data_IF_442099831583
#
_entry.id   IF_442099831583
#
_cell.length_a   1.000
_cell.length_b   1.000
_cell.length_c   1.000
_cell.angle_alpha   90.00
_cell.angle_beta   90.00
_cell.angle_gamma   90.00
#
_symmetry.space_group_name_H-M   'P 1'
#
loop_
_entity.id
_entity.type
_entity.pdbx_description
1 polymer ?
#
# COMPACT_ATOMS: atom_id res chain seq x y z
N UNK A 1 -15.30 17.57 -4.14
CA UNK A 1 -14.80 19.11 -4.54
C UNK A 1 -13.23 19.09 -4.68
N UNK A 2 -12.61 18.48 -3.32
CA UNK A 2 -10.80 18.41 -3.06
C UNK A 2 -10.45 18.05 -4.13
N UNK A 3 -10.40 16.84 -4.28
CA UNK A 3 -9.61 16.16 -5.47
C UNK A 3 -9.50 16.76 -6.59
N UNK A 4 -10.75 17.37 -7.39
CA UNK A 4 -11.00 18.25 -8.49
C UNK A 4 -9.84 18.94 -8.23
N UNK A 5 -9.93 19.51 -6.64
CA UNK A 5 -8.96 20.85 -7.05
C UNK A 5 -7.69 20.56 -7.33
N UNK A 6 -7.17 19.22 -6.24
CA UNK A 6 -5.40 18.87 -5.90
C UNK A 6 -5.62 18.40 -7.60
N UNK A 7 -6.09 17.76 -8.56
CA UNK A 7 -6.18 17.65 -9.74
C UNK A 7 -5.87 18.36 -11.25
N UNK A 8 -6.54 19.82 -10.66
CA UNK A 8 -6.69 21.35 -11.61
C UNK A 8 -5.06 21.91 -10.85
N UNK A 9 -4.21 21.57 -10.08
CA UNK A 9 -3.24 21.62 -9.19
C UNK A 9 -2.11 20.86 -9.59
N UNK A 10 -2.25 19.87 -10.38
CA UNK A 10 -1.47 19.14 -11.27
C UNK A 10 -1.00 17.69 -10.47
N UNK A 11 -1.93 17.23 -9.51
CA UNK A 11 -2.14 15.93 -8.79
C UNK A 11 -2.31 14.70 -9.58
N UNK A 12 -1.74 13.78 -9.52
CA UNK A 12 -1.93 12.68 -10.60
C UNK A 12 -2.18 11.30 -9.80
N UNK A 13 -1.78 11.63 -8.45
CA UNK A 13 -2.07 10.23 -7.62
C UNK A 13 -2.76 10.56 -6.09
N UNK A 14 -3.65 10.42 -5.70
CA UNK A 14 -4.51 10.39 -4.69
C UNK A 14 -4.59 9.01 -3.78
N UNK A 15 -4.38 9.06 -2.87
CA UNK A 15 -4.09 8.27 -1.56
C UNK A 15 -5.15 8.24 -0.68
N UNK A 16 -6.59 7.48 -0.46
CA UNK A 16 -7.18 7.65 0.80
C UNK A 16 -6.63 7.80 2.11
N UNK A 17 -6.94 7.99 2.80
CA UNK A 17 -6.35 7.95 4.60
C UNK A 17 -7.67 7.98 5.26
N UNK A 18 -7.28 6.98 6.23
CA UNK A 18 -8.00 7.22 7.81
C UNK A 18 -7.60 6.13 8.57
N UNK A 19 -8.15 6.23 9.91
CA UNK A 19 -8.12 5.01 10.84
C UNK A 19 -8.60 3.24 10.29
N UNK A 20 -9.84 3.67 9.52
CA UNK A 20 -10.47 2.27 8.52
C UNK A 20 -11.02 2.65 7.48
N UNK A 21 -10.03 2.78 6.56
CA UNK A 21 -10.91 3.77 5.43
C UNK A 21 -11.89 3.14 4.71
N UNK A 22 -12.14 1.52 4.49
CA UNK A 22 -13.25 0.67 4.15
C UNK A 22 -14.35 1.03 4.99
N UNK A 23 -14.37 1.49 5.95
CA UNK A 23 -15.84 1.43 7.08
C UNK A 23 -15.83 2.97 7.29
N UNK A 24 -15.84 3.43 5.38
CA UNK A 24 -16.62 4.74 5.63
C UNK A 24 -18.13 4.81 4.66
N UNK A 25 -18.64 5.55 5.61
CA UNK A 25 -20.17 6.06 5.03
C UNK A 25 -20.21 7.53 5.53
N UNK A 26 -21.26 7.56 4.62
CA UNK A 26 -21.78 8.97 3.94
C UNK A 26 -23.17 9.18 3.75
N UNK A 27 -23.64 9.53 4.99
CA UNK A 27 -25.53 9.96 4.77
C UNK A 27 -25.81 10.95 4.50
N UNK A 28 -26.59 11.21 3.83
CA UNK A 28 -27.06 12.38 2.65
C UNK A 28 -28.95 11.99 2.25
N UNK A 29 -29.88 13.00 2.82
CA UNK A 29 -31.41 12.80 2.51
C UNK A 29 -31.91 11.35 2.15
N UNK A 30 -31.49 10.45 3.18
CA UNK A 30 -31.73 9.24 2.94
C UNK A 30 -30.82 8.12 2.17
N UNK A 31 -29.43 8.88 1.50
CA UNK A 31 -28.91 7.86 0.86
C UNK A 31 -27.71 8.01 1.27
N UNK A 32 -27.34 6.80 1.57
CA UNK A 32 -25.92 5.99 2.16
C UNK A 32 -24.91 5.88 0.86
N UNK A 33 -23.70 6.48 1.15
CA UNK A 33 -22.97 6.53 -0.01
C UNK A 33 -21.27 5.07 1.06
N UNK A 34 -21.09 4.44 0.31
CA UNK A 34 -19.57 3.73 0.89
C UNK A 34 -18.36 4.28 0.08
N UNK A 35 -17.72 3.82 0.44
CA UNK A 35 -16.06 3.49 -0.15
C UNK A 35 -16.41 3.77 -1.71
N UNK A 36 -16.60 2.51 -1.91
CA UNK A 36 -17.04 1.63 -3.35
C UNK A 36 -17.66 3.14 -4.48
N UNK A 37 -19.00 3.66 -4.07
CA UNK A 37 -19.56 5.01 -4.38
C UNK A 37 -18.30 5.66 -4.54
N UNK A 38 -17.44 6.48 -3.56
CA UNK A 38 -16.65 7.27 -3.50
C UNK A 38 -15.55 6.99 -4.58
N UNK A 39 -15.06 5.45 -4.43
CA UNK A 39 -14.04 5.28 -5.62
C UNK A 39 -14.44 5.40 -7.51
N UNK A 40 -16.00 5.28 -7.21
CA UNK A 40 -16.51 5.75 -8.71
C UNK A 40 -16.43 7.24 -9.02
N UNK A 41 -16.89 7.85 -8.17
CA UNK A 41 -16.76 9.30 -7.92
C UNK A 41 -15.53 10.18 -8.56
N UNK A 42 -14.05 9.50 -8.33
CA UNK A 42 -13.19 9.50 -7.73
C UNK A 42 -12.37 9.08 -9.29
N UNK A 43 -12.54 8.25 -9.99
CA UNK A 43 -12.10 7.76 -10.97
C UNK A 43 -12.66 8.10 -12.48
N UNK A 44 -14.39 9.01 -11.74
CA UNK A 44 -14.72 9.55 -13.10
C UNK A 44 -13.72 11.41 -13.13
N UNK A 45 -12.89 11.50 -12.40
CA UNK A 45 -12.41 12.99 -12.46
C UNK A 45 -11.18 12.83 -13.77
N UNK A 46 -10.98 13.28 -14.64
CA UNK A 46 -9.99 13.55 -16.09
C UNK A 46 -8.81 14.24 -14.82
N UNK A 47 -7.49 14.09 -15.61
CA UNK A 47 -6.27 14.43 -15.21
C UNK A 47 -5.69 13.36 -13.96
N UNK A 48 -6.54 12.50 -12.97
CA UNK A 48 -6.06 11.70 -12.05
C UNK A 48 -5.81 10.38 -12.90
N UNK A 49 -4.94 9.60 -12.06
CA UNK A 49 -4.23 8.76 -12.78
C UNK A 49 -4.44 7.38 -12.14
N UNK A 50 -4.18 7.37 -10.66
CA UNK A 50 -4.23 6.15 -9.59
C UNK A 50 -5.18 7.33 -8.71
N UNK A 51 -5.59 6.06 -8.17
CA UNK A 51 -6.67 6.11 -6.92
C UNK A 51 -6.17 5.11 -5.52
N UNK A 52 -5.25 5.48 -4.50
CA UNK A 52 -4.83 4.72 -3.55
C UNK A 52 -5.77 4.84 -2.29
N UNK A 53 -6.32 3.61 -1.55
CA UNK A 53 -6.78 3.66 -0.09
C UNK A 53 -6.01 2.87 0.45
N UNK A 54 -5.94 3.01 1.93
CA UNK A 54 -5.25 2.47 3.14
C UNK A 54 -5.70 2.14 3.89
N UNK A 55 -5.04 1.12 5.26
CA UNK A 55 -5.53 0.89 6.75
C UNK A 55 -7.28 0.55 6.98
N UNK A 56 -7.17 -0.57 5.54
CA UNK A 56 -8.39 -1.37 5.69
C UNK A 56 -8.72 -2.12 6.71
N UNK A 57 -9.74 -2.92 7.57
CA UNK A 57 -10.23 -3.89 8.27
C UNK A 57 -11.10 -4.78 7.26
N UNK A 58 -10.54 -5.91 7.60
CA UNK A 58 -10.41 -7.11 6.91
C UNK A 58 -12.04 -7.67 7.08
N UNK A 59 -13.38 -7.07 7.68
CA UNK A 59 -14.37 -7.30 7.83
C UNK A 59 -15.21 -6.67 7.09
N UNK A 60 -14.85 -5.35 6.87
CA UNK A 60 -15.47 -4.20 5.98
C UNK A 60 -14.69 -4.51 4.63
N UNK A 61 -14.09 -5.49 4.08
CA UNK A 61 -13.79 -5.82 2.28
C UNK A 61 -14.97 -6.38 2.01
N UNK A 62 -15.68 -5.46 1.76
CA UNK A 62 -17.23 -5.74 1.17
C UNK A 62 -17.24 -6.40 -0.46
N UNK A 63 -18.15 -7.26 -1.38
CA UNK A 63 -17.74 -7.49 -2.33
C UNK A 63 -17.62 -6.49 -3.44
N UNK A 64 -18.53 -5.56 -3.00
CA UNK A 64 -18.90 -3.76 -3.86
C UNK A 64 -17.83 -3.44 -3.79
N UNK A 65 -16.58 -3.07 -2.74
CA UNK A 65 -15.66 -2.70 -2.77
C UNK A 65 -14.60 -3.43 -3.41
N UNK A 66 -14.76 -5.24 -3.55
CA UNK A 66 -13.52 -5.60 -4.33
C UNK A 66 -13.53 -5.29 -5.71
N UNK A 67 -15.07 -5.43 -6.06
CA UNK A 67 -15.70 -4.93 -7.52
C UNK A 67 -15.10 -3.81 -7.78
N UNK A 68 -15.16 -2.90 -7.21
CA UNK A 68 -14.89 -1.40 -7.36
C UNK A 68 -13.25 -1.29 -7.87
N UNK A 69 -12.68 -2.26 -6.71
CA UNK A 69 -11.12 -2.07 -6.96
C UNK A 69 -10.96 -2.88 -8.60
N UNK A 70 -11.31 -4.04 -8.57
CA UNK A 70 -11.22 -4.95 -9.90
C UNK A 70 -11.51 -4.15 -11.15
N UNK A 71 -13.17 -3.67 -11.37
CA UNK A 71 -13.53 -2.56 -12.66
C UNK A 71 -13.17 -1.06 -12.83
N UNK A 72 -12.90 -0.32 -11.58
CA UNK A 72 -12.26 1.00 -11.74
C UNK A 72 -10.71 1.33 -12.10
N UNK A 73 -10.70 1.41 -13.29
CA UNK A 73 -8.95 1.47 -13.84
C UNK A 73 -8.19 2.26 -13.50
N UNK A 74 -8.63 3.46 -12.46
CA UNK A 74 -7.61 3.93 -11.46
C UNK A 74 -7.06 3.84 -10.41
N UNK A 75 -7.96 2.97 -10.29
CA UNK A 75 -7.96 2.33 -8.93
C UNK A 75 -6.74 1.29 -8.82
N UNK A 76 -6.13 1.39 -7.53
CA UNK A 76 -4.37 0.64 -7.52
C UNK A 76 -5.06 -0.89 -7.05
N UNK A 77 -4.93 -1.61 -7.73
CA UNK A 77 -4.71 -3.14 -7.48
C UNK A 77 -3.96 -3.54 -6.32
N UNK A 78 -3.29 -2.53 -5.62
CA UNK A 78 -2.55 -2.90 -3.70
C UNK A 78 -3.72 -2.50 -2.55
N UNK A 79 -3.63 -3.74 -2.31
CA UNK A 79 -4.79 -3.48 -0.71
C UNK A 79 -3.84 -3.80 0.73
N UNK A 80 -3.71 -2.77 1.54
CA UNK A 80 -3.50 -2.83 2.30
C UNK A 80 -4.33 -3.25 3.97
N UNK A 81 -4.08 -4.78 4.20
CA UNK A 81 -5.04 -4.76 5.22
C UNK A 81 -4.22 -5.43 6.39
N UNK A 82 -4.54 -5.04 7.53
CA UNK A 82 -3.24 -5.48 8.18
C UNK A 82 -4.10 -6.63 9.20
N UNK A 83 -3.20 -8.11 8.88
CA UNK A 83 -3.62 -9.42 9.49
C UNK A 83 -3.48 -9.14 11.34
N UNK A 84 -2.03 -8.08 11.83
CA UNK A 84 -1.73 -7.71 12.99
C UNK A 84 -0.97 -9.15 13.82
N UNK A 85 -1.47 -10.70 13.40
CA UNK A 85 -0.78 -11.66 14.24
C UNK A 85 -1.39 -12.36 13.70
N UNK A 86 -0.98 -14.14 13.48
CA UNK A 86 -1.41 -15.11 13.18
C UNK A 86 -2.21 -16.30 14.19
N UNK A 87 -2.52 -15.75 14.94
CA UNK A 87 -2.64 -16.28 16.02
C UNK A 87 -4.13 -15.81 16.41
N UNK A 88 -4.99 -16.47 16.41
CA UNK A 88 -6.55 -16.43 16.97
C UNK A 88 -6.68 -15.93 18.79
N UNK A 89 -5.82 -16.55 19.11
CA UNK A 89 -5.46 -16.34 20.25
C UNK A 89 -5.12 -15.21 20.66
N UNK A 90 -4.04 -14.61 20.28
CA UNK A 90 -2.99 -13.50 19.95
C UNK A 90 -4.09 -12.24 19.70
N UNK A 91 -4.69 -12.39 18.69
CA UNK A 91 -5.54 -11.12 18.03
C UNK A 91 -6.74 -10.97 19.18
N UNK A 92 -7.47 -12.19 19.61
CA UNK A 92 -8.40 -11.64 20.79
C UNK A 92 -7.99 -10.86 21.98
N UNK A 93 -6.80 -11.43 22.50
CA UNK A 93 -6.07 -10.60 23.14
C UNK A 93 -5.55 -9.19 22.87
N UNK A 94 -5.26 -8.95 21.66
CA UNK A 94 -5.07 -7.60 20.33
C UNK A 94 -6.88 -6.52 20.39
N UNK A 95 -8.28 -7.76 20.60
CA UNK A 95 -9.17 -7.31 20.89
C UNK A 95 -9.65 -6.72 19.25
N UNK A 96 -8.99 -7.98 18.54
CA UNK A 96 -9.38 -7.45 17.27
C UNK A 96 -10.79 -8.47 16.86
N UNK A 97 -11.66 -7.86 16.00
CA UNK A 97 -12.92 -8.38 15.70
C UNK A 97 -12.97 -9.44 14.60
N UNK A 98 -12.05 -9.75 14.36
CA UNK A 98 -11.73 -11.26 13.09
C UNK A 98 -10.48 -13.00 13.76
N UNK A 99 -11.11 -13.21 12.84
CA UNK A 99 -10.06 -15.08 13.04
C UNK A 99 -9.33 -14.85 11.69
N UNK A 100 -8.09 -15.30 11.94
CA UNK A 100 -6.87 -15.87 10.64
C UNK A 100 -8.18 -16.37 9.31
N UNK A 101 -9.03 -17.52 9.94
CA UNK A 101 -10.02 -18.11 9.35
C UNK A 101 -10.78 -16.94 7.82
N UNK A 102 -11.54 -16.22 8.93
CA UNK A 102 -12.05 -15.03 8.21
C UNK A 102 -11.20 -14.02 7.65
N UNK A 103 -10.27 -14.07 7.41
CA UNK A 103 -8.67 -13.30 7.08
C UNK A 103 -8.06 -14.04 5.71
N UNK A 104 -8.60 -15.26 5.68
CA UNK A 104 -8.13 -16.02 4.72
C UNK A 104 -9.22 -16.08 3.71
N UNK A 105 -10.47 -15.98 4.27
CA UNK A 105 -11.80 -16.00 3.34
C UNK A 105 -11.60 -14.83 2.80
N UNK A 106 -11.62 -13.71 3.18
CA UNK A 106 -11.38 -12.05 2.76
C UNK A 106 -10.51 -12.53 1.35
N UNK A 107 -9.19 -12.91 1.92
CA UNK A 107 -8.25 -12.91 1.13
C UNK A 107 -8.51 -14.00 -0.39
N UNK A 108 -8.97 -14.75 0.00
CA UNK A 108 -9.79 -15.76 -1.24
C UNK A 108 -10.38 -14.76 -2.29
N UNK A 109 -11.24 -14.66 -2.20
CA UNK A 109 -12.98 -13.67 -2.35
C UNK A 109 -11.58 -12.58 -3.42
N UNK A 110 -10.52 -12.14 -2.84
CA UNK A 110 -10.18 -10.59 -3.25
C UNK A 110 -9.61 -11.35 -4.42
N UNK A 111 -8.88 -12.23 -4.33
CA UNK A 111 -7.72 -13.13 -5.16
C UNK A 111 -8.49 -13.56 -6.39
N UNK A 112 -9.90 -13.96 -5.76
CA UNK A 112 -10.51 -14.49 -7.08
C UNK A 112 -11.25 -13.77 -7.81
N UNK A 113 -11.54 -12.71 -7.17
CA UNK A 113 -12.09 -11.58 -8.17
C UNK A 113 -10.45 -10.56 -8.69
N UNK A 114 -9.39 -10.61 -8.05
CA UNK A 114 -7.93 -10.12 -8.69
C UNK A 114 -7.04 -10.81 -9.07
N UNK A 115 -6.80 -11.40 -9.22
CA UNK A 115 -6.06 -12.52 -8.89
C UNK A 115 -4.19 -12.09 -9.21
N UNK A 116 -3.68 -10.62 -9.77
CA UNK A 116 -2.76 -10.41 -9.19
C UNK A 116 -2.67 -9.27 -7.95
N UNK A 117 -3.81 -9.12 -7.40
CA UNK A 117 -3.79 -8.13 -6.34
C UNK A 117 -2.46 -7.76 -5.64
N UNK A 118 -1.95 -7.14 -5.16
CA UNK A 118 -0.66 -7.04 -4.32
C UNK A 118 -1.23 -6.31 -2.87
N UNK A 119 -1.12 -7.51 -2.12
CA UNK A 119 -1.48 -7.04 -0.61
C UNK A 119 -0.30 -7.03 0.37
N UNK A 120 -0.46 -5.88 1.17
CA UNK A 120 0.25 -5.95 2.04
C UNK A 120 -0.41 -5.67 3.95
N UNK A 121 0.45 -5.78 4.84
CA UNK A 121 -0.22 -5.98 5.84
C UNK A 121 0.57 -5.54 7.18
N UNK A 122 0.34 -5.10 8.48
CA UNK A 122 1.26 -5.16 9.24
C UNK A 122 1.28 -6.40 10.21
N UNK A 123 2.38 -6.77 11.21
CA UNK A 123 2.29 -7.68 12.29
C UNK A 123 2.94 -6.86 13.16
N UNK A 124 2.36 -7.51 14.64
CA UNK A 124 3.20 -7.02 15.95
C UNK A 124 3.27 -8.14 16.62
N UNK A 125 4.66 -8.41 16.63
CA UNK A 125 5.39 -9.74 17.31
C UNK A 125 5.87 -9.08 19.04
N UNK A 126 6.06 -10.64 19.89
CA UNK A 126 6.02 -9.83 21.44
C UNK A 126 4.99 -9.27 21.62
N UNK A 127 3.47 -9.44 21.26
CA UNK A 127 2.69 -9.37 22.09
C UNK A 127 2.20 -9.75 23.80
N UNK A 128 1.88 -9.47 24.52
CA UNK A 128 1.86 -10.03 25.71
C UNK A 128 1.41 -11.06 25.95
N UNK A 129 1.82 -12.04 26.48
CA UNK A 129 1.94 -13.47 26.67
C UNK A 129 2.09 -14.42 25.19
N UNK A 130 2.46 -13.94 24.41
CA UNK A 130 2.81 -14.72 22.97
C UNK A 130 4.17 -15.59 23.10
N UNK A 131 3.59 -16.67 22.99
CA UNK A 131 4.48 -18.05 23.12
C UNK A 131 5.17 -18.36 21.81
N UNK A 132 5.88 -19.26 21.67
CA UNK A 132 6.46 -19.41 20.22
C UNK A 132 5.41 -20.17 18.95
N UNK A 133 4.74 -20.94 19.83
CA UNK A 133 3.96 -21.38 19.07
C UNK A 133 2.63 -20.47 18.30
N UNK A 134 2.66 -19.63 19.03
CA UNK A 134 1.69 -18.63 18.29
C UNK A 134 2.46 -17.54 17.41
N UNK A 135 3.88 -17.45 17.47
CA UNK A 135 4.61 -16.73 16.71
C UNK A 135 4.84 -17.62 15.48
N UNK A 136 4.82 -18.72 15.90
CA UNK A 136 4.82 -19.39 14.09
C UNK A 136 4.01 -19.76 13.24
N UNK A 137 2.90 -19.17 13.92
CA UNK A 137 1.73 -18.97 12.90
C UNK A 137 1.55 -17.57 12.23
N UNK A 138 2.33 -16.56 12.63
CA UNK A 138 2.29 -15.52 11.96
C UNK A 138 3.85 -15.62 11.19
N UNK A 139 4.38 -16.73 11.12
CA UNK A 139 5.64 -16.97 10.17
C UNK A 139 5.23 -17.65 9.21
N UNK A 140 3.99 -18.81 9.27
CA UNK A 140 3.17 -20.11 8.37
C UNK A 140 2.47 -18.46 7.59
N UNK A 141 1.40 -17.89 7.88
CA UNK A 141 0.73 -16.79 7.83
C UNK A 141 1.35 -16.01 6.67
N UNK A 142 2.52 -15.49 6.65
CA UNK A 142 3.49 -14.15 5.95
C UNK A 142 3.86 -15.52 4.73
N UNK A 143 4.34 -17.01 5.12
CA UNK A 143 4.44 -17.95 3.43
C UNK A 143 3.69 -18.34 2.84
N UNK A 144 2.40 -18.65 3.85
CA UNK A 144 0.84 -18.44 2.91
C UNK A 144 0.76 -17.57 1.74
N UNK A 145 0.18 -16.61 2.58
CA UNK A 145 -0.19 -15.57 1.79
C UNK A 145 0.65 -14.52 1.14
N UNK A 146 2.31 -15.10 1.11
CA UNK A 146 3.36 -14.28 0.30
C UNK A 146 2.77 -12.69 0.25
N UNK A 147 2.58 -12.25 1.04
CA UNK A 147 2.09 -10.76 0.96
C UNK A 147 3.44 -9.50 -0.02
N UNK A 148 2.74 -8.35 -0.67
CA UNK A 148 3.52 -7.74 -1.29
C UNK A 148 4.49 -6.93 -0.52
N UNK A 149 4.57 -7.03 0.64
CA UNK A 149 5.61 -6.14 1.77
C UNK A 149 4.44 -6.23 3.04
N UNK A 150 5.10 -6.48 4.47
CA UNK A 150 4.55 -6.25 5.62
C UNK A 150 5.62 -5.01 6.21
N UNK A 151 4.76 -4.34 7.08
CA UNK A 151 4.88 -3.49 8.20
C UNK A 151 5.17 -4.31 9.21
N UNK A 152 6.41 -4.56 10.33
CA UNK A 152 6.56 -5.16 11.27
C UNK A 152 7.05 -4.98 12.29
N UNK A 153 5.88 -5.09 13.49
CA UNK A 153 6.50 -4.03 14.55
C UNK A 153 6.41 -5.05 16.06
N UNK A 154 7.91 -4.16 16.37
CA UNK A 154 7.64 -5.07 18.03
C UNK A 154 6.76 -4.22 18.73
N UNK A 155 6.10 -5.34 19.92
CA UNK A 155 4.87 -4.76 20.53
C UNK A 155 5.59 -3.49 21.38
N UNK A 156 5.22 -2.39 21.82
CA UNK A 156 5.43 -1.41 22.37
C UNK A 156 4.05 -1.15 23.52
N UNK A 157 4.37 -1.29 24.64
CA UNK A 157 3.27 -0.35 25.74
C UNK A 157 3.07 1.03 25.15
N UNK A 158 1.61 0.97 25.24
CA UNK A 158 1.20 2.41 25.28
C UNK A 158 0.37 2.95 26.13
N UNK A 159 0.70 3.64 27.21
CA UNK A 159 -0.40 4.24 27.98
C UNK A 159 -1.82 4.74 27.45
N UNK A 160 -2.97 4.85 28.36
CA UNK A 160 -4.69 4.94 27.63
C UNK A 160 -5.01 3.47 27.15
N UNK A 161 -4.12 2.62 26.62
CA UNK A 161 -4.73 1.69 26.13
C UNK A 161 -5.12 -0.11 27.12
N UNK A 162 -6.06 -0.91 26.89
CA UNK A 162 -6.39 -1.97 27.58
C UNK A 162 -5.38 -2.78 27.49
N UNK A 163 -4.49 -3.19 26.79
CA UNK A 163 -3.46 -3.70 26.66
C UNK A 163 -2.32 -3.90 28.11
N UNK A 164 -2.15 -2.28 27.80
CA UNK A 164 -1.04 -1.51 29.01
C UNK A 164 -1.94 -1.54 30.34
N UNK A 165 -3.10 -1.36 30.35
CA UNK A 165 -3.87 -1.25 31.59
C UNK A 165 -3.86 -2.77 32.18
N UNK A 166 -4.04 -3.60 31.65
CA UNK A 166 -4.69 -5.18 31.63
C UNK A 166 -3.31 -6.37 31.51
N UNK A 167 -2.71 -6.16 30.92
CA UNK A 167 -1.40 -7.06 30.33
C UNK A 167 -0.37 -6.89 30.95
N UNK A 168 0.41 -7.81 31.39
CA UNK A 168 1.79 -7.67 31.49
C UNK A 168 2.67 -7.95 30.40
N UNK A 169 3.64 -6.95 30.15
CA UNK A 169 4.58 -6.80 29.05
C UNK A 169 5.66 -8.03 28.95
N UNK A 170 5.50 -9.49 28.86
CA UNK A 170 5.70 -10.51 29.94
C UNK A 170 6.94 -11.31 28.67
N UNK A 171 7.14 -10.66 27.09
CA UNK A 171 8.13 -11.15 26.39
C UNK A 171 9.03 -10.25 26.55
N UNK A 172 10.47 -11.39 26.85
CA UNK A 172 11.74 -10.07 26.75
C UNK A 172 12.10 -9.65 25.19
N UNK A 173 12.51 -8.39 25.51
CA UNK A 173 13.15 -7.54 24.36
C UNK A 173 14.24 -8.22 23.22
N UNK A 174 14.90 -9.08 23.67
CA UNK A 174 15.82 -9.74 23.40
C UNK A 174 15.00 -11.12 21.79
N UNK A 175 13.79 -11.73 22.64
CA UNK A 175 12.45 -12.85 22.03
C UNK A 175 11.81 -11.67 20.82
N UNK A 176 11.46 -10.44 21.44
CA UNK A 176 10.82 -9.57 20.43
C UNK A 176 11.60 -8.99 19.30
N UNK A 177 12.87 -8.60 19.30
CA UNK A 177 14.04 -8.64 18.33
C UNK A 177 14.60 -9.86 17.10
N UNK A 178 14.11 -10.78 18.24
CA UNK A 178 14.38 -11.99 17.42
C UNK A 178 13.32 -12.09 16.45
N UNK A 179 11.84 -12.57 16.78
CA UNK A 179 10.60 -12.93 15.73
C UNK A 179 10.53 -11.84 15.36
N UNK A 180 11.15 -10.10 15.36
CA UNK A 180 10.82 -9.23 14.37
C UNK A 180 11.76 -9.50 13.59
N UNK A 181 13.48 -10.24 13.26
CA UNK A 181 14.15 -10.36 12.38
C UNK A 181 13.75 -11.50 11.44
N UNK A 182 13.61 -13.23 11.91
CA UNK A 182 12.77 -13.74 11.56
C UNK A 182 11.74 -13.42 10.42
N UNK A 183 10.69 -13.08 11.55
CA UNK A 183 9.19 -12.34 10.35
C UNK A 183 9.67 -11.54 8.97
N UNK A 184 11.01 -10.63 8.99
CA UNK A 184 11.33 -9.55 8.35
C UNK A 184 11.92 -10.67 7.15
N UNK A 185 12.80 -12.03 7.40
CA UNK A 185 13.16 -12.38 6.76
C UNK A 185 12.44 -13.15 6.15
N UNK A 186 11.43 -13.93 6.54
CA UNK A 186 10.12 -14.43 5.50
C UNK A 186 9.59 -13.82 4.48
N UNK A 187 9.35 -12.22 4.96
CA UNK A 187 8.54 -11.40 4.34
C UNK A 187 9.61 -11.10 2.90
N UNK A 188 10.84 -10.76 3.71
CA UNK A 188 11.39 -10.68 2.19
C UNK A 188 11.74 -11.73 1.06
N UNK A 189 11.93 -12.89 2.17
CA UNK A 189 11.78 -14.09 0.74
C UNK A 189 10.26 -14.30 -0.12
N UNK A 190 9.15 -13.87 0.65
CA UNK A 190 8.02 -13.82 -0.07
C UNK A 190 7.72 -12.36 -1.00
N UNK A 191 8.37 -11.42 -0.82
CA UNK A 191 8.76 -10.09 -1.61
C UNK A 191 9.52 -10.66 -2.91
N UNK A 192 10.17 -11.38 -2.58
CA UNK A 192 11.15 -10.94 -3.97
C UNK A 192 10.87 -12.62 -4.36
N UNK A 193 10.26 -13.47 -4.37
CA UNK A 193 9.31 -14.33 -4.82
C UNK A 193 8.19 -13.44 -5.78
N UNK A 194 7.31 -12.83 -5.35
CA UNK A 194 6.55 -12.35 -5.94
C UNK A 194 7.05 -10.89 -7.51
N UNK A 195 7.80 -10.13 -6.79
CA UNK A 195 8.67 -9.38 -7.48
C UNK A 195 9.67 -10.11 -8.90
N UNK A 196 9.93 -11.43 -8.77
CA UNK A 196 10.85 -12.11 -9.18
C UNK A 196 9.52 -12.08 -10.98
N UNK A 197 8.27 -12.39 -10.67
CA UNK A 197 7.24 -12.77 -11.30
C UNK A 197 7.34 -11.40 -12.21
N UNK A 198 7.50 -10.27 -12.05
CA UNK A 198 7.87 -9.06 -12.88
C UNK A 198 8.73 -9.18 -14.09
N UNK A 199 9.86 -9.59 -13.76
CA UNK A 199 10.96 -9.58 -14.72
C UNK A 199 10.43 -10.52 -16.11
N UNK A 200 10.86 -9.82 -17.21
CA UNK A 200 10.76 -9.98 -18.46
C UNK A 200 9.33 -8.97 -18.84
N UNK A 201 8.39 -8.47 -17.89
CA UNK A 201 7.50 -7.91 -18.09
C UNK A 201 7.33 -6.54 -18.41
N UNK A 202 6.75 -5.90 -19.72
CA UNK A 202 6.38 -4.11 -19.34
C UNK A 202 5.32 -3.93 -18.32
N UNK A 203 6.01 -2.53 -17.47
CA UNK A 203 4.92 -2.29 -16.43
C UNK A 203 5.29 -0.72 -16.34
N UNK A 204 3.75 -0.36 -16.70
CA UNK A 204 2.95 1.10 -16.34
C UNK A 204 3.52 1.66 -15.11
N UNK A 205 4.51 2.67 -14.92
CA UNK A 205 4.87 3.36 -13.86
C UNK A 205 4.53 4.66 -13.48
N UNK A 206 4.26 5.07 -12.53
CA UNK A 206 3.86 6.78 -11.93
C UNK A 206 5.55 7.02 -11.66
N UNK A 207 6.22 8.03 -12.07
CA UNK A 207 7.69 8.16 -11.85
C UNK A 207 7.41 9.17 -10.32
N UNK A 208 7.84 9.07 -9.04
CA UNK A 208 7.56 9.62 -7.98
C UNK A 208 8.78 10.80 -8.07
N UNK A 209 10.10 10.23 -8.34
CA UNK A 209 11.51 11.41 -8.26
C UNK A 209 12.83 10.90 -8.17
N UNK A 210 13.28 11.21 -7.55
CA UNK A 210 15.26 10.82 -7.74
C UNK A 210 15.14 9.67 -7.14
N UNK A 211 15.55 8.40 -6.92
CA UNK A 211 15.92 7.54 -6.06
C UNK A 211 16.51 8.01 -4.61
N UNK A 212 16.30 7.30 -3.71
CA UNK A 212 17.05 7.41 -2.28
C UNK A 212 18.74 7.47 -2.47
N UNK A 213 19.40 6.64 -3.51
CA UNK A 213 20.43 6.95 -4.00
C UNK A 213 20.35 8.23 -4.35
N UNK A 214 20.28 8.53 -5.46
CA UNK A 214 20.83 9.87 -6.48
C UNK A 214 19.97 11.39 -5.32
N UNK A 215 19.39 11.23 -4.33
CA UNK A 215 18.83 11.87 -3.29
C UNK A 215 19.91 12.52 -2.49
N UNK A 216 20.69 11.66 -2.03
CA UNK A 216 22.10 11.43 -1.31
C UNK A 216 22.65 11.66 -1.85
N UNK A 217 23.51 11.72 -2.51
CA UNK A 217 24.42 12.34 -3.49
C UNK A 217 24.41 13.36 -3.93
N UNK A 218 23.69 13.91 -3.64
CA UNK A 218 22.96 15.45 -4.73
C UNK A 218 23.03 15.76 -6.20
N UNK A 219 22.69 13.85 -7.01
CA UNK A 219 22.96 14.04 -7.87
C UNK A 219 22.19 15.74 -9.12
N UNK A 220 23.00 16.17 -9.57
CA UNK A 220 22.62 17.57 -10.83
C UNK A 220 22.99 16.93 -12.21
N UNK A 221 22.09 15.96 -12.78
CA UNK A 221 22.26 15.49 -14.23
C UNK A 221 22.33 16.70 -14.90
N UNK A 222 21.59 17.80 -15.17
CA UNK A 222 21.47 18.96 -15.89
C UNK A 222 19.48 18.27 -16.74
N UNK A 223 19.73 19.08 -17.69
CA UNK A 223 17.89 19.00 -17.60
C UNK A 223 17.72 18.00 -18.48
N UNK A 224 18.95 17.39 -19.70
CA UNK A 224 19.31 16.63 -20.33
C UNK A 224 19.85 15.27 -19.76
N UNK A 225 20.27 15.08 -18.81
CA UNK A 225 21.12 14.01 -17.60
C UNK A 225 20.19 13.06 -17.63
N UNK A 226 20.68 12.01 -17.30
CA UNK A 226 20.31 10.41 -16.91
C UNK A 226 20.35 10.54 -15.27
N UNK A 227 19.47 10.62 -14.61
CA UNK A 227 19.85 10.32 -13.43
C UNK A 227 18.76 9.04 -12.69
N UNK A 228 19.21 8.11 -11.82
CA UNK A 228 18.60 7.27 -11.16
C UNK A 228 16.85 7.75 -10.75
N UNK A 229 15.71 7.49 -11.31
CA UNK A 229 14.59 7.94 -10.95
C UNK A 229 13.84 6.43 -10.22
N UNK A 230 12.93 7.23 -9.32
CA UNK A 230 12.04 6.09 -8.23
C UNK A 230 10.65 6.30 -9.14
N UNK A 231 9.71 5.12 -9.31
CA UNK A 231 8.11 5.17 -9.02
C UNK A 231 7.75 4.28 -8.51
N UNK A 232 6.38 3.90 -8.55
CA UNK A 232 5.29 2.93 -8.99
C UNK A 232 4.43 2.10 -9.92
N UNK A 233 4.13 1.11 -9.88
CA UNK A 233 3.73 0.16 -10.90
C UNK A 233 1.82 0.07 -10.46
N UNK A 234 1.17 -0.04 -10.95
CA UNK A 234 -0.38 -0.11 -10.44
C UNK A 234 -0.48 -0.59 -9.25
N UNK A 235 0.05 -1.91 -8.78
CA UNK A 235 0.39 -2.42 -7.53
C UNK A 235 1.16 -2.24 -6.68
N UNK A 236 1.23 -0.91 -6.65
CA UNK A 236 2.69 -0.68 -5.92
C UNK A 236 3.70 -0.80 -5.70
N UNK A 237 4.58 -1.59 -6.22
CA UNK A 237 5.76 -2.25 -6.68
C UNK A 237 6.49 -0.81 -6.92
N UNK A 238 7.69 -0.67 -5.90
CA UNK A 238 9.13 0.31 -6.40
C UNK A 238 9.66 -0.23 -7.49
N UNK A 239 9.70 0.65 -8.51
CA UNK A 239 10.35 0.82 -9.83
C UNK A 239 11.41 1.35 -9.99
N UNK A 240 13.05 1.37 -9.97
CA UNK A 240 14.56 2.28 -10.02
C UNK A 240 14.55 1.70 -11.38
N UNK A 241 14.99 3.10 -12.34
CA UNK A 241 15.37 3.18 -13.81
C UNK A 241 15.98 4.29 -14.06
N UNK A 242 16.94 4.25 -15.11
CA UNK A 242 18.02 5.68 -15.55
C UNK A 242 16.88 6.13 -16.61
N UNK A 243 16.50 7.58 -15.91
CA UNK A 243 16.01 8.62 -17.12
C UNK A 243 16.24 9.66 -17.06
N UNK A 244 15.50 11.08 -17.63
CA UNK A 244 15.95 12.04 -17.73
C UNK A 244 14.50 12.45 -16.63
N UNK A 245 15.20 13.75 -15.94
CA UNK A 245 13.86 14.44 -14.74
C UNK A 245 12.77 14.90 -15.07
N UNK A 246 12.19 15.07 -16.39
CA UNK A 246 11.65 15.46 -17.27
C UNK A 246 10.27 14.64 -16.86
N UNK A 247 10.55 13.38 -16.84
CA UNK A 247 9.86 11.86 -16.62
C UNK A 247 9.15 11.90 -15.14
N UNK A 248 9.70 12.85 -14.48
CA UNK A 248 8.85 13.05 -13.26
C UNK A 248 7.30 13.37 -13.00
N UNK A 249 6.72 12.73 -12.15
CA UNK A 249 5.12 13.15 -12.86
C UNK A 249 4.49 12.41 -13.52
N UNK A 250 5.23 11.62 -14.72
CA UNK A 250 4.65 10.95 -15.54
C UNK A 250 4.42 9.53 -15.15
N UNK A 251 3.36 9.03 -15.99
CA UNK A 251 3.31 7.60 -16.25
C UNK A 251 4.05 7.36 -17.32
N UNK A 252 5.23 5.92 -17.27
CA UNK A 252 5.73 5.61 -18.24
C UNK A 252 5.76 4.44 -18.34
N UNK A 253 6.13 3.42 -19.96
CA UNK A 253 6.55 2.51 -19.57
C UNK A 253 7.69 1.80 -19.42
N UNK A 254 7.99 1.24 -18.56
CA UNK A 254 9.02 0.42 -17.98
C UNK A 254 9.40 -1.25 -18.39
N UNK A 255 10.48 -1.56 -18.79
CA UNK A 255 10.75 -2.99 -19.10
C UNK A 255 11.46 -3.63 -17.92
N UNK A 256 10.49 -4.12 -17.01
CA UNK A 256 11.69 -4.80 -15.76
C UNK A 256 12.65 -5.96 -16.13
N UNK A 257 14.10 -5.51 -15.88
CA UNK A 257 14.76 -6.59 -16.36
C UNK A 257 15.43 -7.05 -14.84
N UNK A 258 15.36 -6.77 -13.75
CA UNK A 258 15.39 -7.51 -12.55
C UNK A 258 15.06 -7.26 -11.23
N UNK A 259 14.93 -8.12 -10.29
CA UNK A 259 14.17 -7.96 -8.89
C UNK A 259 14.54 -7.99 -7.99
N UNK A 260 14.72 -7.49 -6.91
CA UNK A 260 15.16 -7.18 -5.43
C UNK A 260 13.74 -7.67 -4.90
N UNK A 261 14.09 -7.79 -3.33
CA UNK A 261 12.90 -7.82 -2.28
C UNK A 261 12.32 -6.87 -2.14
N UNK A 262 12.67 -5.64 -2.08
CA UNK A 262 11.91 -4.55 -2.14
C UNK A 262 11.93 -3.20 -3.44
N UNK A 263 12.40 -3.72 -4.78
CA UNK A 263 12.30 -3.20 -5.70
C UNK A 263 12.52 -4.02 -6.86
N UNK A 264 11.83 -3.36 -8.13
CA UNK A 264 12.63 -4.22 -9.36
C UNK A 264 13.45 -2.90 -9.80
N UNK A 265 13.93 -3.28 -11.19
CA UNK A 265 14.94 -2.26 -11.79
C UNK A 265 14.24 -2.94 -13.48
N UNK A 266 14.44 -1.51 -13.92
CA UNK A 266 14.35 -2.08 -15.48
C UNK A 266 14.90 -0.56 -15.98
N UNK A 267 14.32 -0.76 -17.66
CA UNK A 267 14.69 0.31 -18.41
C UNK A 267 13.62 1.23 -18.94
N UNK A 268 13.33 2.39 -19.38
CA UNK A 268 12.10 2.89 -19.92
C UNK A 268 12.04 2.84 -21.04
N UNK A 269 11.26 2.13 -21.95
CA UNK A 269 10.84 1.99 -23.23
C UNK A 269 11.12 2.99 -24.54
N UNK A 270 11.60 2.61 -25.16
CA UNK A 270 12.63 3.60 -26.08
C UNK A 270 11.63 4.42 -26.64
N UNK A 271 10.24 4.39 -27.31
CA UNK A 271 9.10 5.38 -27.68
C UNK A 271 8.64 6.42 -26.93
N UNK A 272 9.05 6.11 -25.52
CA UNK A 272 8.40 7.06 -24.47
C UNK A 272 9.41 8.17 -23.93
N UNK A 273 11.24 7.28 -24.25
CA UNK A 273 12.38 8.58 -23.64
C UNK A 273 12.80 10.09 -24.73
N UNK A 274 11.65 9.47 -25.81
CA UNK A 274 11.95 10.59 -26.86
C UNK A 274 10.47 11.57 -27.05
N UNK A 275 9.64 10.74 -26.42
CA UNK A 275 8.48 11.41 -27.11
C UNK A 275 7.25 12.61 -26.24
N UNK A 276 8.84 13.39 -25.10
CA UNK A 276 7.88 14.31 -24.78
C UNK A 276 8.80 15.25 -24.18
N UNK A 277 8.22 16.46 -24.99
CA UNK A 277 9.01 18.04 -25.60
C UNK A 277 9.41 18.35 -23.92
N UNK A 278 10.30 19.36 -23.93
CA UNK A 278 11.21 19.79 -23.29
C UNK A 278 9.94 20.76 -22.14
N UNK A 279 9.68 21.44 -23.30
CA UNK A 279 8.34 22.74 -22.96
C UNK A 279 7.75 23.05 -21.72
N UNK A 280 7.72 21.57 -21.30
CA UNK A 280 6.18 21.68 -19.73
C UNK A 280 7.41 20.78 -18.74
N UNK A 281 8.72 21.21 -18.25
CA UNK A 281 9.22 21.23 -17.21
C UNK A 281 8.62 22.12 -16.03
N UNK A 282 8.05 23.47 -16.31
CA UNK A 282 8.26 24.77 -15.31
C UNK A 282 7.09 24.23 -14.31
N UNK A 283 6.12 23.38 -14.35
CA UNK A 283 4.37 23.03 -13.56
C UNK A 283 4.61 21.48 -12.93
N UNK A 284 5.70 20.43 -13.11
CA UNK A 284 5.42 19.53 -12.47
C UNK A 284 5.59 19.17 -11.21
N UNK A 285 5.34 20.14 -10.24
CA UNK A 285 5.06 19.82 -8.91
C UNK A 285 4.10 17.92 -8.44
N UNK A 286 5.19 16.82 -8.58
CA UNK A 286 4.56 16.06 -8.27
C UNK A 286 3.70 16.36 -6.90
N UNK A 287 2.42 16.23 -6.93
CA UNK A 287 1.71 15.95 -5.74
C UNK A 287 0.92 15.02 -5.39
N UNK A 288 1.67 13.69 -5.24
CA UNK A 288 0.72 12.28 -3.96
C UNK A 288 0.00 13.33 -3.34
N UNK A 289 -0.81 13.45 -2.87
CA UNK A 289 -1.69 13.84 -2.07
C UNK A 289 -2.75 12.99 -0.91
N UNK A 290 -2.60 13.22 0.19
CA UNK A 290 -3.20 12.02 0.92
C UNK A 290 -4.45 12.68 1.27
N UNK A 291 -5.87 12.26 1.16
CA UNK A 291 -6.85 12.84 1.29
C UNK A 291 -7.28 11.73 2.70
N UNK A 292 -7.68 12.81 3.75
CA UNK A 292 -8.24 11.99 4.75
C UNK A 292 -9.20 11.62 5.08
N UNK A 293 -10.25 10.43 4.93
CA UNK A 293 -11.62 9.78 4.88
C UNK A 293 -11.93 9.73 5.85
N UNK A 294 -13.03 10.50 6.45
CA UNK A 294 -13.63 10.09 7.88
C UNK A 294 -14.50 8.94 7.93
N UNK A 295 -14.00 7.76 9.39
CA UNK A 295 -14.81 6.57 9.28
C UNK A 295 -16.32 6.26 9.20
N UNK A 296 -16.84 7.37 10.24
CA UNK A 296 -18.25 8.35 9.54
C UNK A 296 -18.08 9.11 10.02
N UNK A 297 -19.60 9.99 9.22
CA UNK A 297 -19.98 11.29 8.98
C UNK A 297 -20.46 11.62 10.81
N UNK A 298 -19.96 12.98 10.75
CA UNK A 298 -20.20 13.34 12.25
C UNK A 298 -21.83 12.88 12.36
N UNK A 299 -22.99 12.47 13.30
CA UNK A 299 -24.39 12.57 14.11
C UNK A 299 -23.86 14.48 13.56
N UNK A 300 -25.09 14.73 12.52
CA UNK A 300 -25.88 16.34 13.43
C UNK A 300 -26.92 16.22 13.85
N UNK A 301 -26.37 16.27 15.16
CA UNK A 301 -27.34 16.37 16.11
C UNK A 301 -28.61 17.15 15.66
N UNK A 302 -29.75 16.50 15.37
CA UNK A 302 -30.94 17.51 15.56
C UNK A 302 -31.15 18.38 17.29
#
# INVERSE_FOLDING_TARGET
AEAKKLVAEGCREITLIGQTVNSYRWSDGGKTSRLSDLLVGLNAIDGLDRIKFVTNYPRDMTTDLIHAVRDLRKVSHYIHVPAQHGSDDVLKRMKRGYTIGQYMEMLGRLREAIPHAAVSSDFIVGFCGETDEEFALSLELVKTVKFKNSFIFKYSPRPGTKAFDRQADDVPESVKKERNRLLQEAQAGASLEGNRRFVGSRQQVLVEGLSTRDERQAVDPGPDGLAQLTGRTMCDRIVVFDAPLRLIGRLVDVDITSAGAWSLAGDVADDLANAIPLDHLEQSGLSVHQIEVPARAPHRGT
#
